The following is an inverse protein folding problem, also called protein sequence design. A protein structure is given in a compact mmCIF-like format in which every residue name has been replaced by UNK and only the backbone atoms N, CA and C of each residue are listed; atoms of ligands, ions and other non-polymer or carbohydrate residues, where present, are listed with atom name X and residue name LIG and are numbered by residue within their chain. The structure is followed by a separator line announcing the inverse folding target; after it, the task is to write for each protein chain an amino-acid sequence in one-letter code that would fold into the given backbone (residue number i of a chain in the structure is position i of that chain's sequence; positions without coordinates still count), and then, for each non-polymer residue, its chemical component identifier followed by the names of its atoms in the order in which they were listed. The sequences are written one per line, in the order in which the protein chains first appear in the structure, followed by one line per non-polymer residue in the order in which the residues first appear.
data_IF_220897732703
#
_entry.id   IF_220897732703
#
_cell.length_a   1.000
_cell.length_b   1.000
_cell.length_c   1.000
_cell.angle_alpha   90.00
_cell.angle_beta   90.00
_cell.angle_gamma   90.00
#
_symmetry.space_group_name_H-M   'P 1'
#
loop_
_entity.id
_entity.type
_entity.pdbx_description
1 polymer ?
#
# COMPACT_ATOMS: atom_id res chain seq x y z
N UNK A 1 -11.75 2.56 4.15
CA UNK A 1 -11.99 1.17 4.17
C UNK A 1 -12.84 0.80 5.18
N UNK A 2 -13.49 1.53 6.44
CA UNK A 2 -13.93 1.30 7.57
C UNK A 2 -15.14 0.38 7.34
N UNK A 3 -16.62 1.32 6.05
CA UNK A 3 -17.78 0.58 6.65
C UNK A 3 -17.78 -0.28 5.45
N UNK A 4 -16.55 -0.78 5.00
CA UNK A 4 -17.24 -2.10 3.78
C UNK A 4 -15.82 -2.88 4.43
N UNK A 5 -15.15 -2.81 5.52
CA UNK A 5 -13.91 -4.18 5.74
C UNK A 5 -14.30 -5.04 5.86
N UNK A 6 -15.46 -5.06 6.82
CA UNK A 6 -15.61 -6.72 7.65
C UNK A 6 -16.34 -7.69 6.03
N UNK A 7 -16.96 -7.17 5.12
CA UNK A 7 -18.00 -7.51 4.42
C UNK A 7 -16.77 -8.16 3.47
N UNK A 8 -15.65 -7.20 2.90
CA UNK A 8 -14.73 -7.11 1.74
C UNK A 8 -13.80 -8.24 2.53
N UNK A 9 -13.61 -8.38 3.29
CA UNK A 9 -12.27 -9.18 3.83
C UNK A 9 -12.81 -10.39 4.48
N UNK A 10 -14.15 -10.75 5.26
CA UNK A 10 -14.37 -11.62 5.56
C UNK A 10 -15.47 -12.25 4.53
N UNK A 11 -15.66 -11.46 3.30
CA UNK A 11 -16.76 -12.51 2.55
C UNK A 11 -16.15 -13.04 1.02
N UNK A 12 -14.98 -12.32 0.75
CA UNK A 12 -14.33 -12.95 -0.06
C UNK A 12 -12.74 -13.71 -0.37
N UNK A 13 -12.55 -15.26 -0.63
CA UNK A 13 -11.57 -15.73 -0.70
C UNK A 13 -10.24 -15.36 -1.56
N UNK A 14 -9.38 -14.66 -1.48
CA UNK A 14 -8.79 -14.04 -1.97
C UNK A 14 -7.76 -14.26 -0.67
N UNK A 15 -6.36 -14.76 -1.65
CA UNK A 15 -5.00 -14.63 -0.90
C UNK A 15 -3.80 -13.59 -0.73
N UNK A 16 -4.12 -12.71 -1.48
CA UNK A 16 -3.92 -11.45 -1.34
C UNK A 16 -4.62 -9.92 -1.64
N UNK A 17 -5.07 -9.27 -1.20
CA UNK A 17 -5.54 -7.42 -1.09
C UNK A 17 -4.23 -6.69 -1.09
N UNK A 18 -4.64 -5.98 -2.31
CA UNK A 18 -4.18 -4.75 -3.00
C UNK A 18 -4.55 -3.52 -2.43
N UNK A 19 -4.47 -2.81 -1.47
CA UNK A 19 -5.22 -1.79 -1.33
C UNK A 19 -4.25 -0.39 -1.43
N UNK A 20 -5.28 0.68 -1.11
CA UNK A 20 -4.80 2.04 -1.80
C UNK A 20 -4.99 2.98 -0.37
N UNK A 21 -3.59 2.97 0.16
CA UNK A 21 -3.48 3.90 1.01
C UNK A 21 -2.53 4.97 1.14
N UNK A 22 -2.91 5.54 -0.09
CA UNK A 22 -1.55 6.87 -0.29
C UNK A 22 -1.89 8.13 0.36
N UNK A 23 -3.24 8.56 0.50
CA UNK A 23 -3.49 9.45 0.69
C UNK A 23 -4.65 9.51 2.12
N UNK A 24 -4.26 10.57 2.76
CA UNK A 24 -5.05 10.50 4.14
C UNK A 24 -6.92 10.29 4.33
N UNK A 25 -7.58 10.77 2.76
CA UNK A 25 -8.76 10.06 2.86
C UNK A 25 -8.63 8.25 2.73
N UNK A 26 -8.16 7.72 2.57
CA UNK A 26 -7.76 6.47 3.00
C UNK A 26 -8.38 5.58 4.20
N UNK A 27 -8.33 6.52 5.28
CA UNK A 27 -8.28 6.52 6.56
C UNK A 27 -6.70 5.70 7.23
N UNK A 28 -7.06 5.02 8.39
CA UNK A 28 -6.03 4.36 8.89
C UNK A 28 -6.23 2.78 8.67
N UNK A 29 -5.19 2.43 9.66
CA UNK A 29 -5.17 0.49 8.80
C UNK A 29 -5.93 -0.47 10.47
N UNK A 30 -6.66 0.60 10.94
CA UNK A 30 -7.98 -0.14 11.81
C UNK A 30 -8.78 -1.17 11.20
N UNK A 31 -9.11 -1.05 10.14
CA UNK A 31 -10.09 -1.76 8.98
C UNK A 31 -8.98 -3.25 8.86
N UNK A 32 -7.91 -3.04 8.48
CA UNK A 32 -7.13 -4.47 8.86
C UNK A 32 -7.16 -5.38 9.84
N UNK A 33 -7.93 -5.40 10.77
CA UNK A 33 -8.40 -5.92 11.88
C UNK A 33 -9.26 -7.35 11.45
N UNK A 34 -9.91 -6.91 9.97
CA UNK A 34 -10.94 -8.16 9.38
C UNK A 34 -10.35 -8.92 8.36
N UNK A 35 -8.93 -8.25 8.43
CA UNK A 35 -8.67 -9.54 7.49
C UNK A 35 -8.34 -10.80 8.18
N UNK A 36 -8.70 -12.68 7.27
CA UNK A 36 -8.37 -13.51 7.51
C UNK A 36 -6.85 -13.83 8.19
N UNK A 37 -6.45 -14.53 8.76
CA UNK A 37 -5.11 -14.88 9.14
C UNK A 37 -4.45 -15.86 8.24
N UNK A 38 -3.09 -15.43 7.98
CA UNK A 38 -2.43 -15.94 6.94
C UNK A 38 -2.55 -15.49 5.04
N UNK A 39 -3.63 -13.99 5.41
CA UNK A 39 -3.70 -13.91 4.38
C UNK A 39 -2.53 -12.83 3.86
N UNK A 40 -2.32 -11.88 2.78
CA UNK A 40 -1.22 -11.18 2.26
C UNK A 40 -2.05 -9.76 2.32
N UNK A 41 -1.14 -8.51 2.78
CA UNK A 41 -1.82 -7.64 2.33
C UNK A 41 -1.04 -6.60 1.44
N UNK A 42 -1.16 -6.15 0.67
CA UNK A 42 -0.28 -5.52 0.09
C UNK A 42 -0.76 -4.00 -0.07
N UNK A 43 0.39 -2.64 0.98
CA UNK A 43 0.23 -1.76 0.91
C UNK A 43 0.56 -1.07 0.53
N UNK A 44 -0.45 0.23 -0.46
CA UNK A 44 -0.49 0.72 -1.91
C UNK A 44 -0.05 2.36 -1.20
N UNK A 45 0.95 2.56 -0.66
CA UNK A 45 1.30 3.55 -0.03
C UNK A 45 2.14 4.83 -0.68
N UNK A 46 2.30 4.46 -1.89
CA UNK A 46 2.94 4.74 -2.81
C UNK A 46 2.63 5.70 -3.83
N UNK A 47 1.78 6.55 -4.04
CA UNK A 47 1.16 7.55 -4.86
C UNK A 47 1.64 7.45 -6.60
N UNK A 48 0.88 6.87 -7.60
CA UNK A 48 1.31 7.25 -9.12
C UNK A 48 0.56 8.56 -9.58
N UNK A 49 -0.81 9.16 -8.48
CA UNK A 49 -0.74 10.49 -9.07
C UNK A 49 -0.29 11.56 -8.95
N UNK A 50 0.89 12.01 -8.39
CA UNK A 50 2.07 12.74 -7.98
C UNK A 50 3.53 12.78 -8.20
N UNK A 51 3.96 13.70 -8.44
CA UNK A 51 5.23 13.22 -9.06
C UNK A 51 6.83 13.38 -7.57
N UNK A 52 5.81 13.96 -6.50
CA UNK A 52 6.51 13.66 -5.35
C UNK A 52 6.96 12.76 -4.42
N UNK A 53 8.09 12.46 -4.49
CA UNK A 53 8.36 11.04 -3.82
C UNK A 53 8.22 10.88 -2.38
N UNK A 54 7.41 10.11 -2.27
CA UNK A 54 7.67 9.78 -0.50
C UNK A 54 8.66 9.78 0.47
N UNK A 55 8.51 10.17 1.37
CA UNK A 55 9.70 10.15 3.00
C UNK A 55 10.15 8.58 2.82
N UNK A 56 11.26 8.08 2.67
CA UNK A 56 11.13 6.78 3.00
C UNK A 56 11.30 6.10 5.17
N UNK A 57 11.31 7.66 5.52
CA UNK A 57 10.83 6.98 7.09
C UNK A 57 9.68 6.90 7.18
N UNK A 58 8.78 7.98 6.84
CA UNK A 58 7.09 7.62 6.53
C UNK A 58 6.66 6.50 6.01
N UNK A 59 6.81 6.03 4.88
CA UNK A 59 6.80 4.74 4.59
C UNK A 59 6.95 4.08 5.58
N UNK A 60 8.07 3.80 6.04
CA UNK A 60 8.21 2.61 7.21
C UNK A 60 7.69 2.79 8.68
N UNK A 61 7.30 3.79 9.23
CA UNK A 61 5.88 4.10 10.33
C UNK A 61 5.11 3.53 9.81
N UNK A 62 4.29 3.78 8.69
CA UNK A 62 3.38 3.45 8.11
C UNK A 62 2.94 1.93 8.12
N UNK A 63 4.26 1.73 7.17
CA UNK A 63 4.36 -0.18 7.66
C UNK A 63 4.46 -0.84 9.51
N UNK A 64 4.96 -0.05 10.32
CA UNK A 64 5.05 -0.17 11.25
C UNK A 64 3.53 -0.48 11.94
N UNK A 65 2.46 1.21 11.39
CA UNK A 65 1.25 1.18 11.66
C UNK A 65 0.35 0.32 11.40
N UNK A 66 0.63 -0.41 10.12
CA UNK A 66 -0.19 -1.60 9.86
C UNK A 66 0.37 -2.77 10.32
N UNK A 67 1.38 -3.04 10.52
CA UNK A 67 2.08 -4.14 11.59
C UNK A 67 1.25 -4.65 12.54
N UNK A 68 0.73 -3.28 13.28
CA UNK A 68 0.03 -3.42 14.25
C UNK A 68 -1.42 -4.65 14.50
N UNK A 69 -2.18 -4.78 13.00
CA UNK A 69 -2.79 -5.50 12.38
C UNK A 69 -2.59 -6.63 12.03
N UNK A 70 -1.95 -6.99 11.18
CA UNK A 70 -1.42 -8.21 10.07
C UNK A 70 0.23 -7.97 10.39
N UNK A 71 0.72 -9.44 10.49
CA UNK A 71 1.71 -9.95 10.98
C UNK A 71 2.55 -9.29 9.69
N UNK A 72 3.78 -8.94 10.24
CA UNK A 72 4.80 -8.14 9.30
C UNK A 72 5.43 -9.26 8.22
N UNK A 73 5.48 -10.71 8.62
CA UNK A 73 5.65 -10.73 7.30
C UNK A 73 4.27 -11.40 6.45
N UNK A 74 3.35 -11.36 6.38
CA UNK A 74 2.02 -10.87 5.89
C UNK A 74 2.02 -9.33 5.00
N UNK A 75 3.18 -8.47 5.61
CA UNK A 75 2.71 -7.22 4.57
C UNK A 75 3.46 -7.22 3.47
N UNK A 76 3.22 -6.27 2.36
CA UNK A 76 3.70 -5.54 0.94
C UNK A 76 4.12 -4.70 1.11
N UNK A 77 4.64 -4.11 0.10
CA UNK A 77 4.79 -2.47 -0.24
C UNK A 77 4.56 -2.22 -1.55
N UNK A 78 3.77 -1.70 -2.47
CA UNK A 78 3.51 -1.27 -3.85
C UNK A 78 2.96 0.37 -4.22
N UNK A 79 2.62 0.81 -5.54
CA UNK A 79 2.51 1.80 -5.72
C UNK A 79 1.02 1.62 -5.13
N UNK A 80 0.13 2.67 -5.20
CA UNK A 80 -1.15 2.92 -4.66
C UNK A 80 -2.10 2.15 -5.97
N UNK A 81 -1.75 2.39 -7.15
CA UNK A 81 -2.72 1.49 -8.45
C UNK A 81 -1.34 1.71 -9.49
N UNK A 82 -1.43 1.47 -10.87
CA UNK A 82 -0.49 1.48 -11.83
C UNK A 82 -0.34 3.30 -11.98
N UNK A 83 0.66 3.13 -13.00
CA UNK A 83 0.67 4.55 -13.69
C UNK A 83 0.20 5.52 -14.50
N UNK A 84 -0.19 3.95 -15.07
CA UNK A 84 -1.16 4.43 -16.80
C UNK A 84 -2.67 4.27 -16.16
N UNK A 85 -3.55 4.80 -14.53
CA UNK A 85 -4.16 4.41 -14.52
C UNK A 85 -5.92 5.22 -15.00
N UNK A 86 -5.78 6.25 -15.55
CA UNK A 86 -6.51 7.27 -15.77
C UNK A 86 -6.48 7.34 -17.18
N UNK A 87 -7.63 7.60 -18.07
CA UNK A 87 -7.80 7.60 -19.45
C UNK A 87 -6.73 8.90 -19.95
N UNK A 88 -6.63 9.78 -19.39
CA UNK A 88 -5.78 11.06 -19.61
C UNK A 88 -3.82 10.46 -19.61
N UNK A 89 -3.97 9.81 -18.74
CA UNK A 89 -2.57 9.23 -18.31
C UNK A 89 -2.58 10.10 -16.78
N UNK A 90 -1.91 9.29 -15.81
CA UNK A 90 -1.40 10.25 -14.56
C UNK A 90 0.30 11.07 -14.73
N UNK A 91 0.29 12.47 -14.80
CA UNK A 91 1.27 13.42 -15.01
C UNK A 91 2.52 13.37 -14.36
N UNK A 92 3.09 12.13 -14.25
CA UNK A 92 4.24 11.35 -13.31
C UNK A 92 5.25 11.16 -14.89
N UNK A 93 6.52 11.63 -14.71
CA UNK A 93 7.44 11.95 -15.67
C UNK A 93 7.65 10.13 -15.56
N UNK A 94 8.79 9.48 -16.83
CA UNK A 94 9.01 8.19 -16.50
C UNK A 94 9.93 8.03 -15.70
N UNK A 95 11.28 9.33 -15.13
CA UNK A 95 12.04 9.08 -14.23
C UNK A 95 11.44 9.44 -12.80
N UNK A 96 9.90 9.64 -12.59
CA UNK A 96 9.32 9.42 -11.52
C UNK A 96 9.52 8.65 -11.21
N UNK A 97 8.55 7.74 -12.38
CA UNK A 97 7.90 6.40 -12.08
C UNK A 97 9.19 5.30 -11.40
N UNK A 98 10.00 5.46 -12.19
CA UNK A 98 11.21 4.36 -12.07
C UNK A 98 12.08 5.19 -10.70
N UNK A 99 12.28 6.00 -10.06
CA UNK A 99 12.41 6.58 -9.04
C UNK A 99 11.26 6.12 -7.47
N UNK A 100 10.21 6.47 -7.71
CA UNK A 100 8.72 5.21 -7.28
C UNK A 100 9.06 4.01 -6.85
N UNK A 101 9.61 3.42 -8.09
CA UNK A 101 9.39 1.57 -7.58
C UNK A 101 11.24 1.89 -7.04
N UNK A 102 12.46 2.23 -7.46
CA UNK A 102 13.39 2.22 -6.62
C UNK A 102 13.35 2.40 -5.34
N UNK A 103 12.66 3.38 -5.03
CA UNK A 103 12.33 3.86 -3.34
C UNK A 103 11.37 2.96 -2.65
N UNK A 104 10.32 2.15 -3.52
CA UNK A 104 9.77 0.71 -3.06
C UNK A 104 10.47 -0.30 -2.54
N UNK A 105 11.39 -0.50 -3.64
CA UNK A 105 12.30 -1.83 -3.89
C UNK A 105 13.35 -2.06 -2.12
N UNK A 106 14.21 -0.18 -2.14
CA UNK A 106 14.96 -0.10 -1.00
C UNK A 106 13.97 -0.30 0.36
N UNK A 107 12.83 0.50 0.32
CA UNK A 107 11.80 0.41 1.65
C UNK A 107 11.72 -1.04 1.90
N UNK A 108 11.44 -1.53 1.22
CA UNK A 108 11.34 -3.27 1.19
C UNK A 108 12.64 -4.27 1.73
N UNK A 109 13.81 -3.85 0.87
CA UNK A 109 14.64 -4.15 1.46
C UNK A 109 15.64 -4.04 2.95
N UNK A 110 14.82 -2.77 4.03
CA UNK A 110 14.87 -2.25 4.87
C UNK A 110 14.24 -2.98 5.89
N UNK A 111 12.93 -3.46 5.49
CA UNK A 111 11.71 -3.96 5.95
C UNK A 111 11.61 -5.43 6.27
N UNK A 112 11.63 -6.39 5.10
CA UNK A 112 11.64 -7.77 5.08
C UNK A 112 13.27 -8.38 5.13
N UNK A 113 14.04 -8.30 5.50
CA UNK A 113 15.52 -8.86 5.58
C UNK A 113 15.55 -10.74 5.75
#
# INVERSE_FOLDING_TARGET
YEHIAEKVFGGLDFDRFLLEYDSARAGGFEPLRYVPKGKTVVLGLVSTKVSQLESPDDLLRRIDEAAKYVPIGNLALSPQCGFASVAAGNEISWDDQRRKLELIVDTARRVWR
#
